data_IF_069979079410
#
_entry.id   IF_069979079410
#
_cell.length_a   1.000
_cell.length_b   1.000
_cell.length_c   1.000
_cell.angle_alpha   90.00
_cell.angle_beta   90.00
_cell.angle_gamma   90.00
#
_symmetry.space_group_name_H-M   'P 1'
#
loop_
_entity.id
_entity.type
_entity.pdbx_description
1 polymer ?
#
# COMPACT_ATOMS: atom_id res chain seq x y z
N UNK A 1 33.17 -34.00 61.51
CA UNK A 1 31.66 -33.69 61.43
C UNK A 1 32.05 -32.98 60.51
N UNK A 2 30.78 -33.26 59.35
CA UNK A 2 29.79 -32.60 58.91
C UNK A 2 29.50 -31.09 58.86
N UNK A 3 29.01 -30.01 57.64
CA UNK A 3 28.45 -30.72 56.07
C UNK A 3 28.62 -29.34 55.46
N UNK A 4 28.38 -29.92 54.14
CA UNK A 4 27.60 -29.55 53.25
C UNK A 4 26.69 -28.19 52.71
N UNK A 5 27.03 -28.06 51.52
CA UNK A 5 26.25 -27.36 50.67
C UNK A 5 26.16 -25.85 50.96
N UNK A 6 25.76 -25.42 49.69
CA UNK A 6 25.18 -25.07 48.35
C UNK A 6 25.90 -24.24 47.42
N UNK A 7 25.91 -24.57 46.16
CA UNK A 7 25.96 -24.44 44.93
C UNK A 7 24.34 -23.18 44.31
N UNK A 8 24.98 -22.29 44.12
CA UNK A 8 23.78 -20.86 43.51
C UNK A 8 24.27 -20.74 42.56
N UNK A 9 23.82 -21.63 41.43
CA UNK A 9 24.65 -21.06 40.03
C UNK A 9 22.40 -19.86 39.67
N UNK A 10 23.16 -19.01 40.36
CA UNK A 10 22.10 -17.66 39.16
C UNK A 10 21.68 -17.90 37.46
N UNK A 11 21.04 -18.60 37.39
CA UNK A 11 20.79 -19.06 35.79
C UNK A 11 19.72 -17.72 35.69
N UNK A 12 19.94 -16.79 34.54
CA UNK A 12 19.62 -15.44 34.55
C UNK A 12 18.61 -16.30 33.48
N UNK A 13 17.67 -16.63 33.01
CA UNK A 13 16.67 -17.23 31.91
C UNK A 13 16.85 -15.77 31.33
N UNK A 14 17.25 -15.56 30.24
CA UNK A 14 16.78 -14.48 29.19
C UNK A 14 16.16 -15.64 28.67
N UNK A 15 14.68 -15.16 28.74
CA UNK A 15 13.43 -14.96 28.48
C UNK A 15 13.66 -14.44 26.71
N UNK A 16 14.32 -14.76 26.24
CA UNK A 16 14.64 -14.07 24.75
C UNK A 16 12.68 -14.60 23.81
N UNK A 17 11.34 -14.35 24.40
CA UNK A 17 10.63 -14.55 23.86
C UNK A 17 10.51 -13.89 22.09
N UNK A 18 11.60 -14.72 21.20
CA UNK A 18 11.57 -13.82 20.14
C UNK A 18 10.19 -14.68 19.22
N UNK A 19 9.06 -13.95 19.33
CA UNK A 19 7.65 -13.85 18.61
C UNK A 19 8.51 -13.95 17.07
N UNK A 20 8.52 -14.84 16.54
CA UNK A 20 8.58 -15.40 14.95
C UNK A 20 7.75 -14.54 14.66
N UNK A 21 7.85 -13.42 13.72
CA UNK A 21 6.42 -12.80 13.19
C UNK A 21 6.71 -13.38 11.82
N UNK A 22 5.88 -14.88 11.30
CA UNK A 22 5.43 -15.24 10.66
C UNK A 22 5.11 -14.68 9.30
N UNK A 23 5.83 -14.41 8.07
CA UNK A 23 5.15 -13.84 7.17
C UNK A 23 3.78 -14.68 6.62
N UNK A 24 2.72 -13.65 7.24
CA UNK A 24 1.76 -14.07 6.79
C UNK A 24 0.62 -13.31 5.40
N UNK A 25 0.54 -13.75 4.59
CA UNK A 25 -0.89 -14.01 3.83
C UNK A 25 -1.77 -13.05 3.98
N UNK A 26 -1.82 -11.81 3.65
CA UNK A 26 -3.09 -11.25 3.83
C UNK A 26 -3.56 -10.61 2.58
N UNK A 27 -5.44 -10.27 2.54
CA UNK A 27 -6.08 -9.62 1.20
C UNK A 27 -5.97 -8.38 2.24
N UNK A 28 -5.89 -7.09 1.29
CA UNK A 28 -6.02 -5.83 1.41
C UNK A 28 -7.30 -5.27 0.54
N UNK A 29 -8.18 -4.42 1.26
CA UNK A 29 -9.50 -4.55 0.40
C UNK A 29 -9.62 -2.76 0.54
N UNK A 30 -9.19 -2.43 1.11
CA UNK A 30 -9.13 -0.55 1.10
C UNK A 30 -7.83 -0.13 0.98
N UNK A 31 -8.12 1.12 0.49
CA UNK A 31 -7.23 2.32 -0.26
C UNK A 31 -6.85 3.34 -0.03
N UNK A 32 -5.93 4.22 -0.43
CA UNK A 32 -5.64 5.88 0.19
C UNK A 32 -6.00 6.26 -0.94
N UNK A 33 -6.96 7.18 -1.49
CA UNK A 33 -7.66 7.53 -2.70
C UNK A 33 -6.14 9.20 -2.65
N UNK A 34 -5.80 9.56 -4.17
CA UNK A 34 -4.96 10.70 -4.37
C UNK A 34 -5.34 11.22 -5.89
N UNK A 35 -5.02 12.41 -5.72
CA UNK A 35 -5.11 13.35 -6.72
C UNK A 35 -3.73 14.16 -7.50
N UNK A 36 -3.31 14.20 -8.40
CA UNK A 36 -2.37 14.69 -9.20
C UNK A 36 -2.38 15.60 -10.03
N UNK A 37 -2.32 17.15 -10.15
CA UNK A 37 -2.19 18.16 -11.19
C UNK A 37 -0.50 18.62 -11.19
N UNK A 38 0.38 19.23 -11.92
CA UNK A 38 0.91 20.19 -12.13
C UNK A 38 2.42 19.84 -11.15
N UNK A 39 2.45 18.20 -11.62
CA UNK A 39 4.12 18.13 -10.42
C UNK A 39 3.66 17.97 -8.83
N UNK A 40 2.41 18.10 -8.27
CA UNK A 40 2.02 18.44 -7.29
C UNK A 40 0.85 17.18 -6.84
N UNK A 41 1.10 16.01 -5.75
CA UNK A 41 0.45 15.11 -5.31
C UNK A 41 -0.90 15.55 -4.42
N UNK A 42 -2.07 14.99 -4.03
CA UNK A 42 -2.48 15.29 -2.74
C UNK A 42 -3.39 14.20 -2.55
N UNK A 43 -3.26 13.62 -0.84
CA UNK A 43 -3.63 12.88 -0.71
C UNK A 43 -4.41 13.36 0.10
N UNK A 44 -6.15 12.34 0.02
CA UNK A 44 -7.21 12.58 0.86
C UNK A 44 -8.55 11.84 0.31
N UNK A 45 -9.14 11.48 1.44
CA UNK A 45 -10.97 10.71 0.58
C UNK A 45 -12.08 11.67 1.14
N UNK A 46 -12.09 12.36 0.11
CA UNK A 46 -11.74 12.33 -1.11
C UNK A 46 -10.56 13.17 -1.74
N UNK A 47 -9.90 13.02 -2.88
CA UNK A 47 -8.71 13.95 -3.23
C UNK A 47 -9.06 14.78 -4.58
N UNK A 48 -8.83 15.73 -4.87
CA UNK A 48 -8.96 16.24 -5.74
C UNK A 48 -7.91 17.41 -6.28
N UNK A 49 -7.24 17.58 -7.08
CA UNK A 49 -6.85 18.59 -8.11
C UNK A 49 -7.32 19.15 -9.82
N UNK A 50 -6.89 20.37 -9.35
CA UNK A 50 -7.06 21.33 -10.91
C UNK A 50 -5.37 21.77 -11.55
N UNK A 51 -6.06 21.07 -12.61
CA UNK A 51 -4.62 21.85 -13.36
C UNK A 51 -5.41 23.20 -14.06
N UNK A 52 -4.82 24.20 -13.78
CA UNK A 52 -5.66 25.59 -14.20
C UNK A 52 -4.03 26.22 -14.94
N UNK A 53 -3.97 26.28 -16.24
CA UNK A 53 -2.51 26.69 -16.75
C UNK A 53 -1.98 27.80 -16.39
N UNK A 54 -0.65 27.89 -16.25
CA UNK A 54 0.03 29.14 -15.96
C UNK A 54 -0.49 29.79 -14.50
N UNK A 55 -1.23 28.81 -13.44
CA UNK A 55 -1.15 29.19 -12.53
C UNK A 55 -0.69 27.92 -11.02
N UNK A 56 -0.62 28.66 -10.42
CA UNK A 56 0.00 27.07 -9.34
C UNK A 56 0.88 26.26 -9.24
N UNK A 57 2.20 26.39 -10.52
CA UNK A 57 2.76 25.93 -10.95
C UNK A 57 2.68 25.15 -12.27
N UNK A 58 1.27 25.27 -13.05
CA UNK A 58 0.95 24.21 -14.00
C UNK A 58 1.65 25.17 -15.52
N UNK A 59 2.22 24.17 -15.92
CA UNK A 59 2.56 24.60 -17.29
C UNK A 59 1.56 25.85 -18.01
N UNK A 60 1.67 27.24 -18.86
CA UNK A 60 1.44 27.54 -19.59
C UNK A 60 0.22 27.07 -21.10
N UNK A 61 0.54 25.67 -21.06
CA UNK A 61 0.92 24.75 -22.41
C UNK A 61 -0.58 23.99 -22.19
N UNK A 62 -0.42 23.55 -20.85
CA UNK A 62 -1.41 22.37 -20.53
C UNK A 62 -2.78 22.30 -20.75
N UNK A 63 -3.80 21.79 -20.33
CA UNK A 63 -4.79 21.29 -20.73
C UNK A 63 -5.74 22.10 -19.13
N UNK A 64 -7.07 22.74 -19.04
CA UNK A 64 -7.35 22.98 -17.97
C UNK A 64 -8.21 21.54 -17.94
N UNK A 65 -8.25 21.40 -16.50
CA UNK A 65 -8.36 19.95 -16.14
C UNK A 65 -8.93 19.33 -14.62
N UNK A 66 -9.43 18.48 -14.45
CA UNK A 66 -9.44 18.34 -12.81
C UNK A 66 -9.23 16.75 -12.55
N UNK A 67 -8.58 16.32 -11.78
CA UNK A 67 -8.24 14.88 -11.28
C UNK A 67 -9.13 14.95 -9.80
N UNK A 68 -10.09 13.43 -9.65
CA UNK A 68 -10.55 13.09 -8.39
C UNK A 68 -10.51 11.74 -8.34
N UNK A 69 -9.85 11.41 -6.44
CA UNK A 69 -10.02 10.17 -6.72
C UNK A 69 -10.87 10.06 -4.90
N UNK A 70 -11.99 9.08 -4.97
CA UNK A 70 -12.52 8.69 -3.41
C UNK A 70 -12.98 7.26 -3.14
N UNK A 71 -12.95 6.89 -1.93
CA UNK A 71 -13.52 5.64 -1.80
C UNK A 71 -14.41 5.32 -0.75
N UNK A 72 -15.64 5.16 -1.59
CA UNK A 72 -16.94 5.43 -1.02
C UNK A 72 -17.67 4.10 -0.53
N UNK A 73 -17.96 3.41 0.66
CA UNK A 73 -18.62 2.39 0.18
C UNK A 73 -18.06 1.21 -0.51
N UNK A 74 -16.78 1.30 -0.39
CA UNK A 74 -15.77 -0.04 -0.86
C UNK A 74 -15.99 -0.02 -2.68
N UNK A 75 -16.68 1.18 -2.94
CA UNK A 75 -16.55 2.10 -4.66
C UNK A 75 -15.22 2.91 -4.63
N UNK A 76 -14.30 2.82 -5.28
CA UNK A 76 -13.19 3.80 -5.76
C UNK A 76 -13.72 4.40 -6.99
N UNK A 77 -13.47 5.45 -7.13
CA UNK A 77 -14.14 6.53 -8.11
C UNK A 77 -12.92 7.36 -8.65
N UNK A 78 -12.01 7.26 -9.74
CA UNK A 78 -10.98 7.57 -10.28
C UNK A 78 -11.39 8.32 -11.85
N UNK A 79 -10.73 9.67 -11.86
CA UNK A 79 -11.43 10.65 -12.81
C UNK A 79 -10.28 11.67 -13.16
N UNK A 80 -10.09 11.84 -14.49
CA UNK A 80 -9.08 12.64 -15.32
C UNK A 80 -9.78 13.02 -16.37
N UNK A 81 -10.56 14.57 -15.94
CA UNK A 81 -11.60 15.22 -17.48
C UNK A 81 -11.20 16.25 -17.69
N UNK A 82 -10.61 16.79 -18.41
CA UNK A 82 -10.05 18.22 -18.88
C UNK A 82 -11.22 18.80 -19.68
N UNK A 83 -12.31 19.27 -19.70
CA UNK A 83 -13.70 19.73 -20.25
C UNK A 83 -13.78 19.68 -21.75
N UNK A 84 -13.22 20.82 -22.34
CA UNK A 84 -13.56 20.68 -24.17
C UNK A 84 -12.45 20.19 -25.00
N UNK A 85 -11.40 20.00 -24.48
CA UNK A 85 -10.46 18.97 -24.85
C UNK A 85 -10.31 18.02 -25.09
N UNK A 86 -9.83 17.94 -26.57
CA UNK A 86 -9.84 16.03 -27.16
C UNK A 86 -9.55 15.09 -26.51
N UNK A 87 -9.74 14.13 -26.28
CA UNK A 87 -9.04 13.05 -24.91
C UNK A 87 -7.98 12.92 -25.50
N UNK A 88 -7.50 12.78 -26.47
CA UNK A 88 -5.99 12.67 -26.35
C UNK A 88 -5.25 14.23 -26.14
N UNK A 89 -5.65 15.31 -26.27
CA UNK A 89 -4.81 16.12 -25.34
C UNK A 89 -5.08 16.39 -24.01
N UNK A 90 -6.20 16.00 -23.56
CA UNK A 90 -6.07 15.29 -22.17
C UNK A 90 -5.68 14.23 -21.59
N UNK A 91 -5.10 13.16 -21.85
CA UNK A 91 -4.88 12.18 -22.13
C UNK A 91 -3.25 12.34 -21.77
N UNK A 92 -2.58 13.53 -22.67
CA UNK A 92 -1.49 13.74 -22.81
C UNK A 92 -0.69 14.66 -21.50
N UNK A 93 -1.97 14.95 -20.67
CA UNK A 93 -1.64 16.21 -20.11
C UNK A 93 -1.27 16.09 -18.60
N UNK A 94 -0.25 16.68 -17.36
CA UNK A 94 0.01 16.27 -16.35
C UNK A 94 -0.95 16.28 -15.22
N UNK A 95 -1.96 15.29 -15.56
CA UNK A 95 -2.81 15.27 -14.61
C UNK A 95 -3.60 13.80 -14.62
N UNK A 96 -3.63 13.59 -13.47
CA UNK A 96 -3.72 12.00 -12.69
C UNK A 96 -4.85 12.04 -11.79
N UNK A 97 -5.58 10.42 -11.46
CA UNK A 97 -5.68 10.13 -9.93
C UNK A 97 -6.19 8.65 -9.80
N UNK A 98 -5.80 8.46 -8.84
CA UNK A 98 -5.40 7.34 -8.34
C UNK A 98 -5.58 6.90 -6.96
N UNK A 99 -5.25 5.73 -6.60
CA UNK A 99 -4.88 5.63 -4.82
C UNK A 99 -3.82 4.32 -5.09
N UNK A 100 -3.10 4.21 -3.52
CA UNK A 100 -2.06 3.67 -3.25
C UNK A 100 -2.76 2.50 -2.59
N UNK A 101 -2.23 1.05 -2.45
CA UNK A 101 -2.47 0.10 -1.58
C UNK A 101 -1.16 0.12 -0.60
N UNK A 102 -1.53 -0.22 0.64
CA UNK A 102 -0.21 -0.11 1.84
C UNK A 102 -0.59 -2.03 2.52
N UNK A 103 0.57 -1.76 3.29
CA UNK A 103 0.66 -3.20 4.31
C UNK A 103 0.99 -4.41 3.39
N UNK A 104 1.57 -4.60 2.31
CA UNK A 104 2.05 -5.67 1.79
C UNK A 104 3.42 -5.39 1.17
N UNK A 105 4.21 -6.52 0.94
CA UNK A 105 5.67 -6.78 0.90
C UNK A 105 5.80 -7.45 -0.18
N UNK A 106 4.79 -7.59 -0.66
CA UNK A 106 5.00 -9.09 -2.02
C UNK A 106 3.19 -8.76 -2.38
N UNK A 107 3.32 -8.83 -3.69
CA UNK A 107 2.15 -9.27 -4.39
C UNK A 107 1.81 -10.10 -5.42
N UNK A 108 1.68 -11.10 -5.01
CA UNK A 108 0.42 -12.26 -5.60
C UNK A 108 -0.70 -12.25 -6.31
N UNK A 109 -1.62 -11.79 -5.74
CA UNK A 109 -2.71 -11.53 -6.47
C UNK A 109 -3.51 -10.22 -6.62
N UNK A 110 -3.74 -9.49 -7.77
CA UNK A 110 -5.02 -8.00 -7.69
C UNK A 110 -6.25 -8.15 -8.07
N UNK A 111 -7.50 -7.94 -7.66
CA UNK A 111 -8.83 -8.03 -8.82
C UNK A 111 -9.45 -7.06 -8.86
N UNK A 112 -10.38 -6.06 -9.25
CA UNK A 112 -11.45 -6.00 -8.99
C UNK A 112 -12.45 -5.96 -10.41
N UNK A 113 -13.49 -5.19 -9.41
CA UNK A 113 -14.68 -5.37 -10.88
C UNK A 113 -14.92 -3.82 -10.75
N UNK A 114 -15.40 -3.49 -12.20
CA UNK A 114 -15.73 -2.40 -13.03
C UNK A 114 -17.37 -2.21 -13.17
N UNK A 115 -17.61 -0.92 -12.66
CA UNK A 115 -19.20 -0.51 -12.86
C UNK A 115 -19.59 -0.68 -14.27
N UNK A 116 -20.90 -0.58 -14.80
CA UNK A 116 -21.16 -0.29 -16.02
C UNK A 116 -20.42 1.14 -16.71
N UNK A 117 -19.75 1.03 -17.61
CA UNK A 117 -19.46 2.52 -18.35
C UNK A 117 -18.22 2.95 -17.70
N UNK A 118 -17.73 1.86 -16.61
CA UNK A 118 -16.54 2.83 -16.21
C UNK A 118 -15.26 2.46 -17.28
N UNK A 119 -14.34 3.31 -17.35
CA UNK A 119 -13.25 3.60 -18.19
C UNK A 119 -12.12 2.52 -17.95
N UNK A 120 -11.72 1.66 -19.25
CA UNK A 120 -10.90 0.69 -18.94
C UNK A 120 -9.99 0.60 -20.72
N UNK A 121 -9.36 1.69 -20.40
CA UNK A 121 -8.72 1.70 -22.02
C UNK A 121 -7.36 1.98 -21.90
N UNK A 122 -6.65 2.29 -22.97
CA UNK A 122 -5.43 2.41 -23.25
C UNK A 122 -4.19 2.07 -22.26
N UNK A 123 -4.37 0.97 -21.04
CA UNK A 123 -3.96 0.54 -20.10
C UNK A 123 -4.06 1.12 -18.39
N UNK A 124 -5.04 2.30 -18.56
CA UNK A 124 -5.91 2.76 -17.55
C UNK A 124 -7.34 2.30 -17.17
N UNK A 125 -7.64 2.22 -15.56
CA UNK A 125 -7.02 2.33 -14.62
C UNK A 125 -5.49 0.79 -14.55
N UNK A 126 -4.25 1.51 -14.64
CA UNK A 126 -3.64 0.52 -14.67
C UNK A 126 -2.88 0.31 -13.43
N UNK A 127 -1.98 -0.80 -12.84
CA UNK A 127 -1.78 -0.83 -11.86
C UNK A 127 -0.15 -0.88 -11.83
N UNK A 128 0.61 0.36 -10.78
CA UNK A 128 1.97 0.09 -11.18
C UNK A 128 2.53 -0.10 -9.56
N UNK A 129 3.43 -0.90 -9.87
CA UNK A 129 3.96 -1.83 -9.47
C UNK A 129 5.54 -1.38 -8.84
N UNK A 130 6.03 -0.77 -8.19
CA UNK A 130 7.68 -0.56 -7.94
C UNK A 130 8.12 -1.61 -7.14
N UNK A 131 8.88 -2.26 -7.37
CA UNK A 131 9.41 -3.25 -6.58
C UNK A 131 11.26 -3.14 -6.20
N UNK A 132 11.55 -3.53 -5.17
CA UNK A 132 12.94 -3.46 -4.45
C UNK A 132 14.40 -3.22 -5.53
N UNK A 133 14.48 -3.73 -6.69
CA UNK A 133 15.05 -3.16 -7.52
C UNK A 133 15.24 -1.86 -8.08
N UNK A 134 14.22 -1.35 -7.58
CA UNK A 134 13.67 -0.02 -8.42
C UNK A 134 12.59 0.42 -9.46
N UNK A 135 12.51 -1.09 -10.24
CA UNK A 135 11.85 -0.71 -11.18
C UNK A 135 10.51 -0.66 -11.37
N UNK A 136 9.47 -0.03 -11.98
CA UNK A 136 8.09 0.41 -12.17
C UNK A 136 7.92 -0.71 -13.08
N UNK A 137 6.73 -1.71 -12.48
CA UNK A 137 6.08 -2.52 -13.51
C UNK A 137 4.79 -1.94 -13.64
N UNK A 138 3.95 -2.43 -15.39
CA UNK A 138 2.80 -1.65 -14.97
C UNK A 138 1.85 -2.94 -15.77
N UNK A 139 0.49 -3.26 -15.53
CA UNK A 139 -0.56 -4.20 -15.68
C UNK A 139 -1.66 -3.44 -15.76
N UNK A 140 -1.96 -3.02 -17.11
CA UNK A 140 -2.77 -2.19 -17.28
C UNK A 140 -4.39 -3.01 -17.63
N UNK A 141 -5.64 -2.18 -17.02
CA UNK A 141 -6.66 -2.60 -17.17
C UNK A 141 -7.56 -3.59 -18.62
N UNK A 142 -7.21 -2.85 -19.64
CA UNK A 142 -7.43 -3.25 -21.10
C UNK A 142 -7.19 -4.87 -20.86
N UNK A 143 -6.20 -4.96 -20.92
CA UNK A 143 -5.08 -6.39 -21.29
C UNK A 143 -5.15 -7.51 -20.08
N UNK A 144 -6.03 -6.90 -18.96
CA UNK A 144 -6.39 -8.41 -18.05
C UNK A 144 -8.21 -7.83 -17.68
N UNK A 145 -8.81 -7.54 -18.52
CA UNK A 145 -10.46 -7.50 -18.47
C UNK A 145 -10.57 -8.82 -18.94
N UNK A 146 -11.61 -9.07 -18.30
CA UNK A 146 -12.60 -10.45 -18.48
C UNK A 146 -14.41 -10.20 -18.62
N UNK A 147 -14.94 -9.53 -19.52
CA UNK A 147 -16.37 -8.95 -18.88
C UNK A 147 -16.22 -7.64 -18.19
N UNK A 148 -16.88 -7.53 -16.80
CA UNK A 148 -16.47 -6.71 -16.13
C UNK A 148 -15.40 -6.49 -15.14
N UNK A 149 -14.87 -7.84 -15.04
CA UNK A 149 -13.80 -8.07 -13.57
C UNK A 149 -12.66 -8.23 -14.65
N UNK A 150 -11.66 -7.77 -13.20
CA UNK A 150 -9.68 -7.36 -14.25
C UNK A 150 -9.26 -8.07 -13.09
N UNK A 151 -8.60 -9.15 -13.38
CA UNK A 151 -7.62 -9.92 -12.89
C UNK A 151 -6.04 -9.79 -13.33
N UNK A 152 -4.79 -9.82 -12.71
CA UNK A 152 -3.55 -9.41 -13.19
C UNK A 152 -2.79 -10.61 -13.26
N UNK A 153 -2.01 -10.53 -14.43
CA UNK A 153 -1.06 -11.60 -14.19
C UNK A 153 -0.04 -10.92 -14.08
N UNK A 154 1.10 -11.36 -13.14
CA UNK A 154 2.22 -10.54 -12.33
C UNK A 154 3.28 -11.40 -13.11
N UNK A 155 3.53 -12.19 -14.05
CA UNK A 155 4.61 -12.76 -15.02
C UNK A 155 4.94 -11.55 -15.67
N UNK A 156 6.07 -12.44 -16.59
CA UNK A 156 7.16 -11.14 -17.65
C UNK A 156 5.81 -10.94 -19.02
N UNK A 157 4.90 -11.61 -19.22
CA UNK A 157 3.81 -11.71 -20.39
C UNK A 157 2.88 -10.58 -19.66
N UNK A 158 2.92 -10.50 -18.50
CA UNK A 158 1.45 -9.30 -18.25
C UNK A 158 1.85 -8.00 -17.84
N UNK A 159 3.42 -8.12 -17.59
CA UNK A 159 4.21 -6.62 -17.50
C UNK A 159 4.06 -6.02 -18.77
N UNK A 160 3.17 -5.47 -18.73
CA UNK A 160 3.86 -3.98 -19.85
C UNK A 160 4.59 -3.27 -19.99
N UNK A 161 5.65 -3.00 -18.87
CA UNK A 161 6.84 -2.05 -18.63
C UNK A 161 7.74 -2.89 -19.53
N UNK A 162 8.04 -4.42 -19.62
CA UNK A 162 8.76 -4.98 -20.28
C UNK A 162 9.95 -5.52 -19.17
N UNK A 163 9.79 -4.95 -17.95
CA UNK A 163 10.61 -4.91 -16.85
C UNK A 163 10.64 -6.64 -16.27
N UNK A 164 10.20 -8.24 -16.79
CA UNK A 164 10.10 -8.86 -16.96
C UNK A 164 8.91 -9.56 -15.14
N UNK A 165 7.94 -8.70 -15.21
CA UNK A 165 6.99 -9.09 -14.04
C UNK A 165 7.45 -8.98 -12.52
N UNK A 166 6.80 -9.29 -11.43
CA UNK A 166 6.72 -9.00 -10.34
C UNK A 166 7.09 -10.46 -9.17
N UNK A 167 6.53 -11.28 -9.86
CA UNK A 167 6.93 -12.78 -9.42
C UNK A 167 7.95 -12.83 -8.67
N UNK A 168 8.20 -13.34 -7.36
CA UNK A 168 9.71 -12.96 -6.19
C UNK A 168 9.88 -12.34 -6.08
N UNK A 169 9.75 -10.67 -6.57
CA UNK A 169 10.08 -9.56 -6.07
C UNK A 169 9.30 -8.90 -4.66
N UNK A 170 10.12 -8.38 -4.11
CA UNK A 170 9.89 -7.31 -2.72
C UNK A 170 9.14 -6.12 -3.84
N UNK A 171 8.07 -5.93 -3.45
CA UNK A 171 7.28 -4.85 -3.55
C UNK A 171 7.13 -3.49 -2.48
N UNK A 172 8.04 -1.93 -3.16
CA UNK A 172 7.99 -1.00 -2.07
C UNK A 172 6.30 -0.14 -2.40
N UNK A 173 5.75 -0.19 -3.46
CA UNK A 173 4.65 0.56 -3.71
C UNK A 173 4.09 -0.51 -4.74
N UNK A 174 2.21 0.09 -4.32
CA UNK A 174 1.63 -0.40 -5.27
C UNK A 174 0.20 0.91 -5.39
N UNK A 175 0.08 0.87 -6.36
CA UNK A 175 -0.43 2.27 -6.91
C UNK A 175 -1.43 2.00 -8.23
N UNK A 176 -2.72 2.50 -7.57
CA UNK A 176 -3.74 2.32 -9.33
C UNK A 176 -3.94 3.45 -9.60
N UNK A 177 -3.93 3.91 -11.13
CA UNK A 177 -3.82 5.10 -11.53
C UNK A 177 -4.69 4.88 -13.08
N UNK A 178 -5.14 6.64 -13.16
CA UNK A 178 -6.16 6.77 -14.17
C UNK A 178 -5.55 7.79 -14.79
N UNK A 179 -4.21 7.67 -15.68
CA UNK A 179 -3.74 9.01 -16.18
C UNK A 179 -4.48 9.37 -17.47
N UNK A 180 -5.37 8.36 -17.91
CA UNK A 180 -6.37 8.21 -19.24
C UNK A 180 -7.55 9.08 -19.24
N UNK A 181 -8.20 9.86 -20.07
CA UNK A 181 -9.18 10.74 -20.08
C UNK A 181 -10.19 10.13 -19.85
N UNK A 182 -11.07 10.52 -18.51
CA UNK A 182 -11.91 9.36 -18.32
C UNK A 182 -12.77 9.22 -16.71
N UNK A 183 -13.49 8.02 -16.36
CA UNK A 183 -13.74 8.30 -15.11
C UNK A 183 -13.72 6.27 -14.98
N UNK A 184 -12.97 6.06 -13.92
CA UNK A 184 -12.93 4.43 -13.79
C UNK A 184 -14.12 4.95 -11.88
N UNK A 185 -14.44 3.49 -12.49
CA UNK A 185 -15.24 2.75 -11.05
C UNK A 185 -15.25 1.37 -10.65
N UNK A 186 -14.49 1.53 -10.00
CA UNK A 186 -14.21 -0.30 -8.82
C UNK A 186 -14.52 -0.33 -8.37
N UNK A 187 -14.87 -1.92 -8.06
CA UNK A 187 -15.64 -2.36 -6.83
C UNK A 187 -14.94 -3.49 -6.33
N UNK A 188 -14.65 -4.21 -5.15
CA UNK A 188 -14.47 -5.40 -4.53
C UNK A 188 -12.76 -5.67 -5.32
N UNK A 189 -12.18 -4.64 -5.03
CA UNK A 189 -10.87 -4.48 -4.51
C UNK A 189 -10.36 -5.52 -3.84
N UNK A 190 -9.19 -6.10 -4.19
CA UNK A 190 -8.54 -7.13 -3.19
C UNK A 190 -6.88 -7.66 -3.79
N UNK A 191 -6.33 -7.21 -3.04
CA UNK A 191 -5.09 -7.36 -3.30
C UNK A 191 -4.18 -8.20 -2.12
N UNK A 192 -3.55 -9.72 -2.51
CA UNK A 192 -3.33 -10.50 -1.90
C UNK A 192 -1.87 -10.41 -2.08
N UNK A 193 -1.07 -10.44 -0.99
CA UNK A 193 0.53 -10.98 -0.80
C UNK A 193 1.10 -11.01 0.55
N UNK A 194 1.87 -11.33 0.69
CA UNK A 194 2.75 -11.22 2.38
C UNK A 194 2.75 -9.72 3.03
N UNK A 195 2.01 -10.10 4.12
CA UNK A 195 1.90 -8.72 4.87
C UNK A 195 2.51 -7.34 5.39
N UNK A 196 2.82 -6.27 5.86
CA UNK A 196 4.09 -5.79 6.21
C UNK A 196 3.74 -6.02 7.79
N UNK A 197 4.87 -6.88 8.29
CA UNK A 197 4.96 -6.83 9.51
C UNK A 197 5.44 -5.78 10.35
N UNK A 198 4.46 -5.18 11.08
CA UNK A 198 4.74 -4.24 12.01
C UNK A 198 5.47 -4.92 13.23
N UNK A 199 6.41 -4.82 14.29
CA UNK A 199 6.70 -5.25 15.17
C UNK A 199 5.91 -4.63 16.60
N UNK A 200 5.29 -5.56 16.91
CA UNK A 200 4.90 -5.17 18.37
C UNK A 200 5.89 -4.76 19.07
N UNK A 201 5.43 -3.66 19.81
CA UNK A 201 6.16 -3.00 21.21
C UNK A 201 6.33 -4.05 22.00
N UNK A 202 7.05 -4.95 22.38
CA UNK A 202 7.76 -5.50 23.73
C UNK A 202 6.75 -5.12 25.06
N UNK A 203 5.86 -5.42 25.43
CA UNK A 203 5.99 -4.78 26.96
C UNK A 203 6.41 -4.39 28.16
N UNK A 204 6.38 -2.92 28.33
CA UNK A 204 7.35 -2.14 29.06
C UNK A 204 7.27 -3.08 30.68
N UNK A 205 8.22 -4.13 31.02
CA UNK A 205 8.01 -4.63 31.96
C UNK A 205 8.01 -3.85 33.37
N UNK A 206 6.96 -3.46 34.21
CA UNK A 206 6.43 -2.70 35.28
C UNK A 206 7.89 -3.06 36.34
N UNK A 207 8.66 -1.73 36.57
CA UNK A 207 9.29 -2.09 37.90
C UNK A 207 8.79 -2.43 38.85
N UNK A 208 9.28 -3.83 39.50
CA UNK A 208 8.98 -4.45 41.05
C UNK A 208 10.00 -3.56 41.43
N UNK A 209 9.50 -2.75 42.61
CA UNK A 209 10.08 -2.37 43.55
C UNK A 209 10.85 -3.71 44.37
N UNK A 210 12.09 -4.26 44.67
CA UNK A 210 12.89 -5.06 45.76
C UNK A 210 12.29 -4.97 47.11
N UNK A 211 11.16 -5.78 47.89
CA UNK A 211 11.15 -6.02 49.23
C UNK A 211 12.14 -6.42 49.95
N UNK A 212 12.99 -5.37 50.55
CA UNK A 212 14.15 -6.31 51.57
C UNK A 212 13.29 -7.01 52.78
N UNK A 213 13.93 -8.18 52.87
CA UNK A 213 13.47 -9.42 53.08
C UNK A 213 14.56 -9.21 54.72
N UNK A 214 13.49 -8.61 55.84
CA UNK A 214 14.25 -8.37 57.13
C UNK A 214 14.53 -9.47 57.69
N UNK A 215 15.40 -10.02 58.05
CA UNK A 215 16.01 -11.11 59.09
C UNK A 215 16.11 -10.99 60.29
N UNK A 216 15.08 -11.24 61.13
CA UNK A 216 15.24 -10.80 62.15
C UNK A 216 15.61 -11.73 63.64
N UNK A 217 16.87 -11.99 63.54
CA UNK A 217 17.75 -12.97 64.62
C UNK A 217 17.35 -12.52 65.87
N UNK A 218 16.95 -13.68 66.38
CA UNK A 218 16.36 -13.97 67.78
C UNK A 218 17.84 -13.82 68.61
N UNK A 219 17.80 -13.17 69.66
CA UNK A 219 19.07 -13.27 70.45
C UNK A 219 18.42 -14.23 71.89
N UNK A 220 19.66 -15.45 72.37
CA UNK A 220 18.87 -16.37 73.35
C UNK A 220 19.52 -15.64 74.54
N UNK A 221 18.75 -15.62 75.71
CA UNK A 221 18.78 -15.81 77.05
C UNK A 221 18.32 -17.01 77.81
#
# INVERSE_FOLDING_TARGET
MKRLVMIGSAIAALAWGSVAAYASTATITTVSPWAYACGHTTFGNPATKEDTPGTNGCPATDVAGTSSAALAAGTLTLSKLCGEATAAKCTADDLASGATVKGLTTLTAASWDLAPASYCGAGAPRLNVVTSDGKTHFFGCAANKSGNHVSFKFDAAGDGSGNGGIVGKTVTSIDIVQDETGTAILSNLSFTGTAVVTATAAPTATPTTPTLARTGGGLPA
#
